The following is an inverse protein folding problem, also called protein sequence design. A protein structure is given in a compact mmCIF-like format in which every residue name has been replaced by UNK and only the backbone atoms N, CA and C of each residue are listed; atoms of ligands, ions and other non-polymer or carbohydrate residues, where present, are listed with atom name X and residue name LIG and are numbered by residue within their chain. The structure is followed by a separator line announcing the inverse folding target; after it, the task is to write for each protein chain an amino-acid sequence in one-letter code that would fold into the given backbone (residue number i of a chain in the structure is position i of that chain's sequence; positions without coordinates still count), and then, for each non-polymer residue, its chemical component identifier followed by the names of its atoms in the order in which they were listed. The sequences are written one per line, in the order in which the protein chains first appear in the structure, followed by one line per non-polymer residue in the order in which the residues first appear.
data_IF_975169940745
#
_entry.id   IF_975169940745
#
_cell.length_a   1.000
_cell.length_b   1.000
_cell.length_c   1.000
_cell.angle_alpha   90.00
_cell.angle_beta   90.00
_cell.angle_gamma   90.00
#
_symmetry.space_group_name_H-M   'P 1'
#
loop_
_entity.id
_entity.type
_entity.pdbx_description
1 polymer ?
#
# COMPACT_ATOMS: atom_id res chain seq x y z
N UNK A 1 -9.25 -17.30 -11.24
CA UNK A 1 -8.72 -17.28 -9.35
C UNK A 1 -8.37 -16.25 -8.76
N UNK A 2 -8.61 -14.73 -9.01
CA UNK A 2 -8.60 -13.75 -8.34
C UNK A 2 -9.86 -13.54 -7.48
N UNK A 3 -11.43 -13.58 -8.74
CA UNK A 3 -12.45 -13.36 -8.20
C UNK A 3 -13.09 -14.60 -7.35
N UNK A 4 -13.04 -14.99 -7.04
CA UNK A 4 -13.07 -16.28 -6.66
C UNK A 4 -12.97 -16.17 -5.37
N UNK A 5 -11.25 -15.84 -5.04
CA UNK A 5 -10.37 -15.48 -4.10
C UNK A 5 -10.98 -14.82 -3.21
N UNK A 6 -11.51 -13.12 -3.75
CA UNK A 6 -12.14 -12.35 -3.57
C UNK A 6 -13.61 -12.63 -2.96
N UNK A 7 -14.12 -13.10 -3.74
CA UNK A 7 -15.16 -13.54 -2.98
C UNK A 7 -15.41 -14.47 -1.65
N UNK A 8 -14.59 -15.55 -1.35
CA UNK A 8 -14.10 -16.10 -0.40
C UNK A 8 -13.88 -15.09 0.52
N UNK A 9 -12.86 -14.30 0.64
CA UNK A 9 -12.67 -13.41 1.81
C UNK A 9 -13.24 -12.30 2.23
N UNK A 10 -14.19 -11.82 1.04
CA UNK A 10 -15.73 -11.26 1.54
C UNK A 10 -16.71 -11.96 2.55
N UNK A 11 -16.80 -13.56 1.67
CA UNK A 11 -17.47 -14.07 2.52
C UNK A 11 -17.00 -14.50 3.95
N UNK A 12 -15.58 -14.66 4.22
CA UNK A 12 -14.95 -14.99 5.49
C UNK A 12 -14.79 -13.91 6.39
N UNK A 13 -14.91 -12.54 5.75
CA UNK A 13 -14.77 -11.54 6.56
C UNK A 13 -16.30 -11.17 7.10
N UNK A 14 -17.27 -11.30 6.34
CA UNK A 14 -18.58 -11.64 7.26
C UNK A 14 -18.82 -12.04 8.31
N UNK A 15 -18.49 -13.90 7.82
CA UNK A 15 -18.30 -14.16 9.19
C UNK A 15 -17.85 -14.09 10.61
N UNK A 16 -16.31 -13.54 10.23
CA UNK A 16 -15.69 -12.66 11.14
C UNK A 16 -16.36 -11.47 11.59
N UNK A 17 -17.17 -10.97 11.16
CA UNK A 17 -18.00 -9.52 12.11
C UNK A 17 -19.37 -10.08 12.27
N UNK A 18 -19.65 -11.33 11.76
CA UNK A 18 -21.01 -11.53 12.25
C UNK A 18 -20.72 -12.49 13.99
N UNK A 19 -19.65 -12.89 14.29
CA UNK A 19 -19.16 -13.32 15.36
C UNK A 19 -19.09 -12.26 16.41
N UNK A 20 -18.42 -11.31 15.72
CA UNK A 20 -17.74 -10.30 16.52
C UNK A 20 -19.46 -9.15 16.97
N UNK A 21 -20.39 -9.55 16.06
CA UNK A 21 -21.78 -8.94 16.63
C UNK A 21 -22.24 -9.85 17.73
N UNK A 22 -21.71 -11.34 17.81
CA UNK A 22 -22.85 -12.01 18.70
C UNK A 22 -21.82 -11.70 20.52
N UNK A 23 -20.32 -11.35 20.16
CA UNK A 23 -19.51 -11.09 21.08
C UNK A 23 -20.24 -9.84 21.69
N UNK A 24 -20.13 -8.63 20.89
CA UNK A 24 -20.96 -7.76 22.09
C UNK A 24 -22.17 -7.40 22.41
N UNK A 25 -22.93 -8.56 21.35
CA UNK A 25 -24.60 -8.85 22.25
C UNK A 25 -24.11 -9.89 23.46
N UNK A 26 -23.18 -10.48 23.68
CA UNK A 26 -23.32 -11.44 25.25
C UNK A 26 -22.78 -10.20 26.17
N UNK A 27 -21.76 -9.18 25.55
CA UNK A 27 -21.46 -8.45 26.19
C UNK A 27 -22.15 -6.87 26.92
N UNK A 28 -23.63 -6.54 26.21
CA UNK A 28 -24.75 -6.35 26.01
C UNK A 28 -25.46 -7.02 27.20
N UNK A 29 -25.66 -8.38 27.37
CA UNK A 29 -26.45 -9.38 28.05
C UNK A 29 -25.96 -9.13 29.65
N UNK A 30 -24.27 -9.08 29.54
CA UNK A 30 -23.41 -9.26 31.01
C UNK A 30 -23.43 -7.72 31.26
N UNK A 31 -23.84 -6.68 30.80
CA UNK A 31 -23.73 -5.25 31.34
C UNK A 31 -25.01 -5.29 31.83
N UNK A 32 -26.14 -5.78 31.29
CA UNK A 32 -27.36 -5.88 32.00
C UNK A 32 -27.43 -6.69 32.91
N UNK A 33 -27.20 -7.87 33.24
CA UNK A 33 -27.11 -8.38 34.57
C UNK A 33 -26.33 -8.21 34.97
N UNK A 34 -25.20 -7.80 35.47
CA UNK A 34 -24.05 -6.78 36.45
C UNK A 34 -25.25 -5.35 36.46
N UNK A 35 -25.95 -5.10 36.00
CA UNK A 35 -27.10 -3.60 36.47
C UNK A 35 -27.72 -4.28 37.19
N UNK A 36 -28.53 -6.06 36.95
CA UNK A 36 -30.05 -6.12 37.46
C UNK A 36 -29.29 -6.76 38.72
N UNK A 37 -27.81 -7.59 39.05
CA UNK A 37 -27.36 -8.19 40.24
C UNK A 37 -26.83 -6.74 41.18
N UNK A 38 -26.06 -6.00 40.64
CA UNK A 38 -25.99 -4.93 41.81
C UNK A 38 -26.94 -3.58 42.08
N UNK A 39 -28.01 -3.67 41.31
CA UNK A 39 -29.36 -2.87 42.36
C UNK A 39 -30.36 -3.92 43.02
N UNK A 40 -30.32 -5.15 42.38
CA UNK A 40 -31.10 -5.87 43.40
C UNK A 40 -30.46 -6.52 44.83
N UNK A 41 -28.72 -6.33 44.65
CA UNK A 41 -28.37 -6.89 46.10
C UNK A 41 -27.75 -7.78 46.15
N UNK A 42 -27.18 -8.62 45.10
CA UNK A 42 -26.66 -10.02 45.20
C UNK A 42 -27.15 -11.30 45.57
N UNK A 43 -27.11 -12.39 44.68
CA UNK A 43 -27.94 -13.38 44.61
C UNK A 43 -27.75 -14.16 46.58
N UNK A 44 -28.98 -14.21 47.13
CA UNK A 44 -29.49 -14.43 47.99
C UNK A 44 -30.60 -14.19 48.96
N UNK A 45 -31.46 -14.60 49.42
CA UNK A 45 -32.72 -14.80 49.78
C UNK A 45 -33.41 -13.62 50.38
N UNK A 46 -32.61 -12.71 50.09
CA UNK A 46 -33.27 -11.44 50.70
C UNK A 46 -33.53 -10.17 49.73
N UNK A 47 -34.64 -10.74 48.77
CA UNK A 47 -35.10 -10.03 47.35
C UNK A 47 -36.32 -8.53 47.89
N UNK A 48 -35.56 -8.00 48.62
CA UNK A 48 -36.95 -6.72 48.93
C UNK A 48 -35.74 -5.63 47.76
N UNK A 49 -36.82 -5.10 46.48
CA UNK A 49 -36.13 -4.16 45.69
C UNK A 49 -36.00 -2.86 46.58
N UNK A 50 -34.81 -2.26 45.93
CA UNK A 50 -33.94 -1.05 46.63
C UNK A 50 -35.10 0.31 46.62
N UNK A 51 -35.16 0.83 47.43
CA UNK A 51 -36.44 1.87 47.10
C UNK A 51 -36.35 2.34 45.88
N UNK A 52 -34.68 3.09 45.45
CA UNK A 52 -34.43 3.42 44.21
C UNK A 52 -34.26 3.29 43.36
N UNK A 53 -34.67 1.57 42.84
CA UNK A 53 -34.43 0.91 41.92
C UNK A 53 -35.04 1.35 40.34
N UNK A 54 -36.66 2.19 40.82
CA UNK A 54 -37.10 1.85 39.23
C UNK A 54 -36.20 3.60 38.84
N UNK A 55 -35.65 3.93 39.51
CA UNK A 55 -35.02 5.78 39.16
C UNK A 55 -33.83 5.41 38.71
N UNK A 56 -33.08 3.91 39.03
CA UNK A 56 -31.58 3.84 38.60
C UNK A 56 -31.53 2.86 37.30
N UNK A 57 -33.40 2.29 37.10
CA UNK A 57 -33.12 1.41 36.30
C UNK A 57 -33.53 2.59 35.01
N UNK A 58 -34.34 3.54 35.22
CA UNK A 58 -34.61 5.03 34.47
C UNK A 58 -33.25 5.27 33.75
N UNK A 59 -32.37 5.60 34.54
CA UNK A 59 -30.86 6.69 34.32
C UNK A 59 -29.91 5.63 33.47
N UNK A 60 -29.93 4.22 34.10
CA UNK A 60 -29.57 3.07 33.16
C UNK A 60 -29.96 3.27 31.73
N UNK A 61 -31.37 2.94 31.45
CA UNK A 61 -31.54 2.90 30.14
C UNK A 61 -31.79 4.17 29.56
N UNK A 62 -31.49 5.37 29.72
CA UNK A 62 -31.28 6.65 29.73
C UNK A 62 -30.20 6.71 28.62
N UNK A 63 -30.27 7.06 27.19
CA UNK A 63 -29.50 6.87 25.95
C UNK A 63 -28.41 8.23 26.79
N UNK A 64 -27.39 8.02 25.97
CA UNK A 64 -25.80 8.69 25.94
C UNK A 64 -26.12 9.10 24.67
N UNK A 65 -26.38 10.64 24.47
CA UNK A 65 -26.20 11.40 23.11
C UNK A 65 -24.52 12.07 23.11
N UNK A 66 -23.67 10.72 22.16
CA UNK A 66 -22.76 11.16 21.83
C UNK A 66 -22.42 12.02 20.77
N UNK A 67 -21.49 12.23 20.46
CA UNK A 67 -21.47 13.21 19.03
C UNK A 67 -20.39 11.98 18.27
N UNK A 68 -21.09 11.52 17.09
CA UNK A 68 -20.08 10.52 16.55
C UNK A 68 -18.70 11.18 16.25
N UNK A 69 -18.08 10.67 16.64
CA UNK A 69 -16.43 10.99 16.05
C UNK A 69 -16.32 10.72 14.48
N UNK A 70 -16.08 11.36 13.87
CA UNK A 70 -16.16 11.10 12.50
C UNK A 70 -14.74 10.52 12.23
N UNK A 71 -14.63 9.22 11.87
CA UNK A 71 -13.48 8.65 10.94
C UNK A 71 -12.56 9.48 10.12
N UNK A 72 -11.68 9.79 10.52
CA UNK A 72 -10.34 10.79 9.55
C UNK A 72 -10.26 10.30 8.31
N UNK A 73 -10.48 10.58 7.41
CA UNK A 73 -10.88 10.76 6.02
C UNK A 73 -9.32 9.91 5.58
N UNK A 74 -9.32 8.80 5.09
CA UNK A 74 -8.62 7.99 4.17
C UNK A 74 -9.19 8.93 2.60
N UNK A 75 -8.64 9.62 2.04
CA UNK A 75 -8.19 10.15 0.44
C UNK A 75 -7.59 9.16 -0.60
N UNK A 76 -8.74 8.71 -0.93
CA UNK A 76 -8.70 8.01 -2.07
C UNK A 76 -9.95 8.83 -3.13
N UNK A 77 -8.78 9.73 -4.41
CA UNK A 77 -9.54 10.15 -5.39
C UNK A 77 -10.48 9.11 -6.35
N UNK A 78 -11.54 9.46 -6.70
CA UNK A 78 -11.82 8.44 -7.69
C UNK A 78 -13.37 9.52 -7.62
N UNK A 79 -12.72 9.92 -9.08
CA UNK A 79 -14.04 10.53 -10.31
C UNK A 79 -15.35 10.22 -10.62
N UNK A 80 -16.15 10.36 -10.27
CA UNK A 80 -17.18 9.38 -11.19
C UNK A 80 -18.95 9.79 -10.96
N UNK A 81 -19.33 11.10 -11.91
CA UNK A 81 -20.37 11.96 -11.39
C UNK A 81 -21.56 11.07 -11.87
N UNK A 82 -22.60 10.64 -10.94
CA UNK A 82 -23.97 10.61 -11.44
C UNK A 82 -24.64 11.14 -10.36
N UNK A 83 -25.46 12.64 -10.36
CA UNK A 83 -26.70 12.91 -9.36
C UNK A 83 -27.81 11.79 -9.14
N UNK A 84 -28.31 11.79 -7.96
CA UNK A 84 -29.49 12.15 -7.68
C UNK A 84 -30.27 12.10 -6.19
N UNK A 85 -30.87 12.59 -5.81
CA UNK A 85 -31.35 13.39 -4.95
C UNK A 85 -32.25 12.50 -3.54
N UNK A 86 -32.07 12.31 -2.50
CA UNK A 86 -32.93 12.76 -1.45
C UNK A 86 -32.40 12.93 -0.51
N UNK A 87 -32.50 14.52 0.11
CA UNK A 87 -32.19 15.47 0.99
C UNK A 87 -33.70 14.36 1.92
N UNK A 88 -33.38 13.72 2.95
CA UNK A 88 -34.70 13.37 4.34
C UNK A 88 -33.57 13.97 5.56
N UNK A 89 -33.64 14.92 6.09
CA UNK A 89 -34.39 15.78 7.19
C UNK A 89 -35.15 15.36 7.87
N UNK A 90 -34.42 14.03 8.83
CA UNK A 90 -35.70 13.64 9.46
C UNK A 90 -35.50 15.32 11.08
N UNK A 91 -35.89 15.94 10.88
CA UNK A 91 -35.84 17.22 12.57
C UNK A 91 -37.09 16.81 12.61
N UNK A 92 -37.22 15.78 13.50
CA UNK A 92 -38.24 15.73 14.42
C UNK A 92 -37.38 14.80 15.67
N UNK A 93 -36.81 15.00 16.54
CA UNK A 93 -37.11 14.88 18.04
C UNK A 93 -36.94 16.10 19.13
N UNK A 94 -37.32 17.28 18.95
CA UNK A 94 -37.50 18.17 20.05
C UNK A 94 -38.57 17.73 21.37
N UNK A 95 -37.70 16.58 21.89
CA UNK A 95 -38.12 15.96 23.12
C UNK A 95 -37.14 16.60 24.12
N UNK A 96 -37.84 17.72 24.51
CA UNK A 96 -37.71 18.61 25.99
C UNK A 96 -37.38 17.58 27.47
N UNK A 97 -36.79 16.84 27.06
CA UNK A 97 -36.10 16.17 28.30
C UNK A 97 -35.48 17.14 29.40
N UNK A 98 -36.28 17.60 29.93
CA UNK A 98 -35.71 18.68 31.03
C UNK A 98 -34.36 18.05 31.84
N UNK A 99 -33.66 18.69 31.92
CA UNK A 99 -32.01 18.52 32.50
C UNK A 99 -32.23 18.06 33.98
N UNK A 100 -33.42 17.22 34.16
CA UNK A 100 -33.85 16.67 35.88
C UNK A 100 -31.98 16.41 35.95
N UNK A 101 -31.55 17.39 36.76
CA UNK A 101 -29.71 16.79 36.88
C UNK A 101 -29.94 15.29 37.40
N UNK A 102 -28.82 14.91 37.44
CA UNK A 102 -28.05 13.41 37.38
C UNK A 102 -27.65 13.40 39.13
N UNK A 103 -29.12 13.68 39.56
CA UNK A 103 -29.26 13.96 41.44
C UNK A 103 -29.19 12.54 41.91
N UNK A 104 -28.24 12.00 42.62
CA UNK A 104 -28.58 10.55 43.67
C UNK A 104 -29.40 10.74 44.28
N UNK A 105 -30.38 9.72 43.60
CA UNK A 105 -32.03 9.39 44.42
C UNK A 105 -31.94 9.92 45.96
N UNK A 106 -32.70 9.96 46.66
CA UNK A 106 -32.59 10.05 47.71
C UNK A 106 -32.45 8.92 48.61
N UNK A 107 -31.85 8.52 49.19
CA UNK A 107 -31.23 7.41 49.98
C UNK A 107 -30.55 6.35 49.25
N UNK A 108 -30.26 7.20 47.94
CA UNK A 108 -29.10 5.57 46.68
C UNK A 108 -27.30 5.91 47.91
N UNK A 109 -26.79 4.52 47.61
CA UNK A 109 -25.25 4.71 48.22
C UNK A 109 -24.51 5.18 46.47
N UNK A 110 -24.05 6.06 47.71
CA UNK A 110 -22.60 7.06 46.33
C UNK A 110 -22.11 5.97 45.51
N UNK A 111 -21.15 4.96 46.18
CA UNK A 111 -20.71 4.03 45.24
C UNK A 111 -21.83 3.23 44.16
N UNK A 112 -22.90 2.99 44.58
CA UNK A 112 -24.02 2.12 43.75
C UNK A 112 -24.44 3.05 42.42
N UNK A 113 -24.41 4.13 42.70
CA UNK A 113 -24.50 5.36 41.62
C UNK A 113 -23.79 5.76 40.37
N UNK A 114 -22.44 5.82 40.90
CA UNK A 114 -21.34 5.63 40.15
C UNK A 114 -21.23 4.55 39.55
N UNK A 115 -21.49 3.26 40.38
CA UNK A 115 -21.32 1.90 39.21
C UNK A 115 -22.38 1.57 38.25
N UNK A 116 -23.65 2.61 38.27
CA UNK A 116 -24.91 2.85 37.53
C UNK A 116 -24.41 3.38 36.58
N UNK A 117 -23.62 4.66 36.43
CA UNK A 117 -23.11 5.17 35.49
C UNK A 117 -22.22 4.84 34.78
N UNK A 118 -21.00 3.72 35.54
CA UNK A 118 -20.03 3.26 34.48
C UNK A 118 -20.34 2.19 34.13
N UNK A 119 -21.72 1.80 34.06
CA UNK A 119 -22.87 0.74 33.29
C UNK A 119 -23.09 1.30 32.27
N UNK A 120 -24.00 2.50 32.39
CA UNK A 120 -24.68 3.03 31.30
C UNK A 120 -23.56 3.75 30.68
N UNK A 121 -22.37 3.84 30.55
CA UNK A 121 -21.54 4.35 30.02
C UNK A 121 -21.01 3.09 28.86
N UNK A 122 -20.52 2.16 29.86
CA UNK A 122 -20.38 0.76 28.84
C UNK A 122 -21.22 0.19 27.76
N UNK A 123 -22.70 0.21 28.20
CA UNK A 123 -23.71 -0.03 27.41
C UNK A 123 -24.21 0.97 26.17
N UNK A 124 -23.59 2.24 26.52
CA UNK A 124 -23.41 3.07 25.58
C UNK A 124 -21.94 2.89 24.29
N UNK A 125 -21.13 2.33 25.18
CA UNK A 125 -20.16 1.90 24.14
C UNK A 125 -20.61 0.58 22.92
N UNK A 126 -21.27 -0.47 24.07
CA UNK A 126 -21.65 -1.55 22.95
C UNK A 126 -22.62 -1.45 21.93
N UNK A 127 -23.73 -0.27 22.38
CA UNK A 127 -24.71 0.12 21.38
C UNK A 127 -23.46 1.02 20.01
N UNK A 128 -22.60 1.21 20.15
CA UNK A 128 -21.75 2.10 19.37
C UNK A 128 -21.63 1.15 18.46
N UNK A 129 -20.43 0.53 19.07
CA UNK A 129 -20.07 -0.89 18.41
C UNK A 129 -20.66 -1.65 17.90
N UNK A 130 -21.84 -2.04 17.96
CA UNK A 130 -22.94 -2.87 17.76
C UNK A 130 -23.48 -1.94 16.21
N UNK A 131 -23.46 -0.75 16.53
CA UNK A 131 -23.81 0.22 15.39
C UNK A 131 -23.20 -0.22 14.28
N UNK A 132 -21.74 -0.15 14.57
CA UNK A 132 -20.75 0.26 13.13
C UNK A 132 -20.21 -1.14 12.68
N UNK A 133 -20.58 -2.26 13.68
CA UNK A 133 -20.71 -3.63 12.90
C UNK A 133 -21.09 -3.93 12.30
N UNK A 134 -22.99 -3.42 12.44
CA UNK A 134 -24.03 -3.42 11.54
C UNK A 134 -23.99 -2.88 10.46
N UNK A 135 -23.14 -1.80 10.26
CA UNK A 135 -22.78 -0.93 8.95
C UNK A 135 -22.06 -1.81 8.44
N UNK A 136 -20.49 -2.00 8.83
CA UNK A 136 -19.79 -2.31 8.02
C UNK A 136 -20.28 -4.35 7.65
N UNK A 137 -21.16 -4.58 8.45
CA UNK A 137 -21.92 -6.04 7.94
C UNK A 137 -22.30 -5.54 6.26
N UNK A 138 -23.49 -4.61 6.56
CA UNK A 138 -23.89 -4.38 5.11
C UNK A 138 -23.33 -3.87 3.79
N UNK A 139 -22.38 -3.45 4.56
CA UNK A 139 -21.21 -2.70 3.34
C UNK A 139 -20.85 -3.68 3.09
N UNK A 140 -20.33 -5.07 3.67
CA UNK A 140 -19.40 -6.25 2.92
C UNK A 140 -20.55 -7.09 2.41
N UNK A 141 -22.01 -6.82 2.77
CA UNK A 141 -23.33 -7.86 1.88
C UNK A 141 -22.92 -7.28 0.67
N UNK A 142 -23.17 -5.74 0.75
CA UNK A 142 -23.44 -5.28 -0.56
C UNK A 142 -22.69 -5.39 -1.78
N UNK A 143 -21.07 -5.30 -1.24
CA UNK A 143 -19.90 -6.14 -2.17
C UNK A 143 -19.72 -7.03 -2.19
N UNK A 144 -20.07 -8.05 -1.47
CA UNK A 144 -20.26 -9.40 -1.78
C UNK A 144 -21.60 -9.71 -2.94
N UNK A 145 -22.38 -9.22 -3.06
CA UNK A 145 -23.56 -8.87 -4.26
C UNK A 145 -23.11 -8.22 -5.37
N UNK A 146 -22.38 -7.01 -5.20
CA UNK A 146 -21.62 -6.78 -6.61
C UNK A 146 -20.26 -7.13 -6.95
N UNK A 147 -19.76 -8.07 -6.49
CA UNK A 147 -18.78 -9.40 -7.27
C UNK A 147 -19.23 -9.99 -7.35
N UNK A 148 -20.86 -10.71 -7.18
CA UNK A 148 -21.20 -11.59 -7.34
C UNK A 148 -21.81 -11.85 -8.72
N UNK A 149 -22.23 -10.51 -8.77
CA UNK A 149 -23.10 -9.99 -10.06
C UNK A 149 -21.91 -9.65 -11.17
N UNK A 150 -20.66 -9.53 -11.23
CA UNK A 150 -19.87 -9.18 -11.90
C UNK A 150 -19.19 -10.49 -12.58
N UNK A 151 -18.99 -11.46 -11.17
CA UNK A 151 -18.37 -13.02 -11.61
C UNK A 151 -19.88 -13.68 -12.44
N UNK A 152 -20.87 -13.43 -13.01
CA UNK A 152 -22.21 -13.68 -13.29
C UNK A 152 -22.05 -13.22 -14.97
N UNK A 153 -21.47 -11.73 -15.23
CA UNK A 153 -21.52 -10.95 -16.31
C UNK A 153 -20.25 -11.62 -16.96
N UNK A 154 -18.96 -11.91 -16.47
CA UNK A 154 -17.71 -12.56 -17.21
C UNK A 154 -17.76 -13.73 -17.54
N UNK A 155 -18.80 -14.63 -16.38
CA UNK A 155 -19.17 -16.16 -17.10
C UNK A 155 -19.99 -15.75 -18.56
N UNK A 156 -20.83 -14.86 -18.55
CA UNK A 156 -21.88 -14.72 -19.63
C UNK A 156 -20.87 -14.69 -20.72
N UNK A 157 -19.95 -13.70 -20.70
CA UNK A 157 -19.25 -13.28 -21.79
C UNK A 157 -18.26 -14.15 -22.26
N UNK A 158 -17.30 -15.03 -21.05
CA UNK A 158 -16.51 -16.05 -21.50
C UNK A 158 -17.60 -17.54 -22.27
N UNK A 159 -18.93 -17.28 -22.20
CA UNK A 159 -19.61 -18.50 -22.72
C UNK A 159 -19.75 -18.00 -23.90
N UNK A 160 -20.14 -16.61 -24.04
CA UNK A 160 -20.35 -16.29 -25.34
C UNK A 160 -18.85 -16.21 -26.38
N UNK A 161 -17.93 -15.78 -26.02
CA UNK A 161 -16.59 -15.77 -26.66
C UNK A 161 -16.56 -17.53 -27.36
N UNK A 162 -16.67 -18.06 -26.22
CA UNK A 162 -16.09 -20.00 -26.73
C UNK A 162 -16.96 -19.80 -27.86
N UNK A 163 -18.40 -19.62 -27.65
CA UNK A 163 -19.06 -20.23 -28.86
C UNK A 163 -18.75 -19.71 -30.05
N UNK A 164 -18.43 -18.23 -29.76
CA UNK A 164 -17.97 -17.34 -31.01
C UNK A 164 -16.93 -18.29 -31.90
N UNK A 165 -15.68 -18.36 -30.47
CA UNK A 165 -14.23 -19.33 -31.10
C UNK A 165 -14.74 -20.62 -31.93
N UNK A 166 -15.63 -21.44 -31.21
CA UNK A 166 -16.24 -22.50 -31.84
C UNK A 166 -16.70 -22.55 -32.71
N UNK A 167 -17.59 -21.81 -33.77
CA UNK A 167 -17.95 -21.09 -34.94
C UNK A 167 -17.05 -20.60 -35.47
N UNK A 168 -15.66 -20.20 -35.52
CA UNK A 168 -14.78 -19.65 -36.27
C UNK A 168 -14.31 -20.97 -36.48
N UNK A 169 -13.90 -21.80 -35.67
CA UNK A 169 -13.01 -23.12 -35.91
C UNK A 169 -14.12 -24.00 -36.81
N UNK A 170 -15.29 -23.94 -36.59
CA UNK A 170 -15.92 -24.81 -37.59
C UNK A 170 -16.19 -24.50 -39.16
N UNK A 171 -15.70 -23.24 -39.41
CA UNK A 171 -15.67 -22.26 -40.51
C UNK A 171 -14.20 -22.47 -40.92
N UNK A 172 -13.30 -23.18 -40.58
CA UNK A 172 -12.19 -23.87 -41.43
C UNK A 172 -12.12 -24.57 -42.40
N UNK A 173 -11.72 -23.77 -43.24
CA UNK A 173 -11.58 -25.05 -44.90
C UNK A 173 -10.80 -25.23 -45.27
N UNK A 174 -10.30 -26.56 -45.26
CA UNK A 174 -9.31 -27.21 -45.61
C UNK A 174 -9.22 -26.70 -47.68
N UNK A 175 -8.19 -25.88 -47.65
CA UNK A 175 -7.93 -25.40 -48.62
C UNK A 175 -6.55 -25.75 -49.31
N UNK A 176 -7.02 -26.80 -50.37
CA UNK A 176 -5.71 -26.94 -51.20
C UNK A 176 -4.87 -26.18 -52.13
N UNK A 177 -3.91 -25.48 -51.52
CA UNK A 177 -3.25 -24.66 -52.55
C UNK A 177 -1.99 -24.98 -53.48
N UNK A 178 -2.67 -25.61 -54.61
CA UNK A 178 -1.35 -26.10 -55.86
C UNK A 178 -0.34 -25.05 -55.65
N UNK A 179 1.19 -25.48 -55.55
CA UNK A 179 2.18 -24.91 -55.28
C UNK A 179 3.39 -25.34 -56.37
N UNK A 180 3.81 -24.93 -57.23
CA UNK A 180 4.87 -24.84 -58.17
C UNK A 180 5.84 -25.64 -57.57
N UNK A 181 6.92 -27.03 -57.98
CA UNK A 181 7.98 -26.93 -57.13
C UNK A 181 8.76 -26.05 -57.17
N UNK A 182 8.76 -24.82 -58.15
CA UNK A 182 9.78 -23.94 -57.78
C UNK A 182 9.32 -22.55 -56.99
N UNK A 183 8.34 -22.56 -55.81
CA UNK A 183 7.99 -22.25 -54.93
C UNK A 183 8.53 -22.74 -53.46
N UNK A 184 9.07 -23.89 -54.05
CA UNK A 184 9.10 -24.91 -52.89
C UNK A 184 11.08 -24.75 -52.56
N UNK A 185 11.67 -24.74 -50.76
CA UNK A 185 12.73 -24.24 -50.79
C UNK A 185 13.17 -25.44 -49.84
N UNK A 186 11.98 -26.28 -49.78
CA UNK A 186 12.98 -27.34 -49.10
C UNK A 186 13.33 -28.17 -49.44
N UNK A 187 14.98 -28.15 -49.69
CA UNK A 187 15.39 -29.09 -50.65
C UNK A 187 16.30 -29.98 -49.42
N UNK A 188 16.33 -31.08 -49.78
CA UNK A 188 17.00 -32.71 -48.62
C UNK A 188 18.24 -32.77 -49.38
N UNK A 189 19.28 -33.08 -48.22
CA UNK A 189 20.51 -32.66 -48.50
C UNK A 189 20.87 -34.43 -49.58
N UNK A 190 21.58 -34.06 -50.59
CA UNK A 190 22.36 -35.11 -51.28
C UNK A 190 22.78 -36.62 -50.01
N UNK A 191 22.22 -37.58 -50.37
CA UNK A 191 22.65 -39.04 -50.15
C UNK A 191 23.65 -39.72 -50.51
N UNK A 192 24.09 -40.37 -49.81
CA UNK A 192 25.51 -41.23 -51.00
C UNK A 192 24.56 -41.86 -51.87
N UNK A 193 23.30 -42.12 -52.42
CA UNK A 193 23.14 -42.98 -53.15
C UNK A 193 22.22 -41.71 -54.51
N UNK A 194 22.39 -40.51 -53.65
CA UNK A 194 21.86 -39.11 -54.85
C UNK A 194 22.56 -38.08 -54.84
N UNK A 195 23.10 -38.03 -55.35
CA UNK A 195 23.74 -36.71 -55.61
C UNK A 195 23.31 -35.69 -56.16
N UNK A 196 22.05 -35.10 -56.43
CA UNK A 196 21.15 -34.26 -56.27
C UNK A 196 20.11 -33.38 -55.11
N UNK A 197 20.19 -32.32 -54.86
CA UNK A 197 19.37 -32.07 -54.44
C UNK A 197 17.55 -32.06 -54.46
N UNK A 198 17.02 -32.63 -53.75
CA UNK A 198 15.52 -33.46 -53.96
C UNK A 198 14.42 -32.80 -53.34
N UNK A 199 13.64 -32.32 -53.54
CA UNK A 199 12.11 -32.08 -52.76
C UNK A 199 11.93 -33.84 -51.75
N UNK A 200 11.41 -33.23 -50.77
CA UNK A 200 11.14 -34.81 -49.99
C UNK A 200 9.52 -35.00 -50.58
N UNK A 201 9.43 -36.53 -50.64
CA UNK A 201 8.02 -36.61 -51.23
C UNK A 201 6.80 -36.41 -50.12
N UNK A 202 7.13 -35.89 -48.61
CA UNK A 202 6.30 -36.00 -48.12
C UNK A 202 6.99 -34.35 -47.12
N UNK A 203 5.92 -33.17 -47.16
CA UNK A 203 5.99 -32.65 -46.27
C UNK A 203 6.22 -32.89 -44.70
N UNK A 204 5.66 -34.20 -44.24
CA UNK A 204 5.25 -34.79 -42.19
C UNK A 204 6.66 -33.94 -41.74
N UNK A 205 6.19 -33.13 -40.96
CA UNK A 205 7.25 -32.19 -39.85
C UNK A 205 7.67 -31.46 -40.63
N UNK A 206 7.65 -30.90 -41.63
CA UNK A 206 7.88 -29.34 -42.38
C UNK A 206 7.36 -28.08 -41.72
N UNK A 207 8.24 -27.10 -41.31
CA UNK A 207 7.21 -25.83 -40.74
C UNK A 207 7.56 -25.18 -41.94
N UNK A 208 6.31 -24.39 -42.65
CA UNK A 208 5.54 -23.79 -43.49
C UNK A 208 6.24 -22.34 -42.99
N UNK A 209 6.87 -21.39 -44.24
CA UNK A 209 7.06 -20.06 -43.72
C UNK A 209 7.02 -19.41 -45.30
N UNK A 210 6.73 -18.13 -45.70
CA UNK A 210 7.05 -17.37 -46.58
C UNK A 210 8.32 -16.70 -46.30
N UNK A 211 8.80 -16.63 -47.43
CA UNK A 211 10.35 -16.40 -47.77
C UNK A 211 11.14 -14.93 -47.14
N UNK A 212 9.78 -13.54 -46.71
CA UNK A 212 10.14 -12.94 -46.36
C UNK A 212 9.91 -13.01 -44.55
N UNK A 213 8.75 -14.08 -44.30
CA UNK A 213 9.03 -14.29 -43.01
C UNK A 213 10.02 -15.27 -42.13
N UNK A 214 10.51 -15.98 -43.18
CA UNK A 214 12.04 -16.74 -42.68
C UNK A 214 13.24 -15.22 -42.64
N UNK A 215 13.32 -14.53 -44.31
CA UNK A 215 14.23 -13.53 -44.34
C UNK A 215 14.19 -13.11 -43.00
N UNK A 216 13.31 -12.43 -42.10
CA UNK A 216 12.96 -11.71 -41.22
C UNK A 216 13.46 -12.07 -39.89
N UNK A 217 12.93 -13.36 -39.66
CA UNK A 217 13.05 -13.84 -38.88
C UNK A 217 15.20 -14.36 -38.47
N UNK A 218 15.34 -14.42 -39.20
CA UNK A 218 16.97 -14.72 -39.76
C UNK A 218 17.44 -13.81 -39.14
N UNK A 219 17.12 -12.33 -39.90
CA UNK A 219 17.95 -10.81 -39.28
C UNK A 219 17.52 -10.52 -38.03
N UNK A 220 16.08 -11.15 -37.12
CA UNK A 220 16.19 -10.95 -35.90
C UNK A 220 16.84 -11.72 -35.28
N UNK A 221 17.16 -12.89 -35.31
CA UNK A 221 17.75 -13.54 -34.61
C UNK A 221 19.69 -13.41 -34.42
N UNK A 222 19.82 -12.77 -35.78
CA UNK A 222 21.32 -12.15 -35.78
C UNK A 222 21.16 -10.75 -34.97
N UNK A 223 20.19 -10.13 -35.56
CA UNK A 223 20.23 -8.87 -34.13
C UNK A 223 19.90 -9.28 -32.79
N UNK A 224 19.36 -9.74 -32.09
CA UNK A 224 19.27 -10.66 -30.90
C UNK A 224 20.48 -11.29 -30.63
N UNK A 225 21.21 -11.76 -30.91
CA UNK A 225 23.24 -12.48 -31.19
C UNK A 225 23.75 -10.88 -30.72
N UNK A 226 23.81 -10.30 -31.76
CA UNK A 226 24.82 -9.22 -31.91
C UNK A 226 24.61 -7.75 -30.45
N UNK A 227 23.03 -8.07 -30.16
CA UNK A 227 22.57 -7.35 -28.88
C UNK A 227 23.18 -8.10 -27.46
N UNK A 228 23.17 -9.10 -27.23
CA UNK A 228 23.06 -10.20 -26.39
C UNK A 228 24.45 -10.33 -26.27
N UNK A 229 25.71 -9.94 -27.63
CA UNK A 229 27.33 -9.62 -27.60
C UNK A 229 27.47 -8.73 -27.18
N UNK A 230 26.64 -7.58 -27.18
CA UNK A 230 26.73 -6.26 -26.78
C UNK A 230 26.44 -5.96 -25.17
N UNK A 231 25.57 -6.74 -24.84
CA UNK A 231 24.89 -6.39 -23.64
C UNK A 231 26.24 -7.28 -22.44
N UNK A 232 26.58 -8.40 -22.77
CA UNK A 232 27.60 -9.01 -22.44
C UNK A 232 28.69 -8.25 -22.04
N UNK A 233 29.06 -7.18 -22.99
CA UNK A 233 30.74 -6.36 -22.84
C UNK A 233 30.26 -5.42 -22.07
N UNK A 234 29.11 -4.57 -22.25
CA UNK A 234 28.76 -3.48 -21.48
C UNK A 234 28.69 -4.10 -19.44
N UNK A 235 28.48 -5.41 -19.35
CA UNK A 235 28.18 -5.98 -18.65
C UNK A 235 29.81 -5.98 -17.69
N UNK A 236 30.49 -6.44 -18.63
CA UNK A 236 31.76 -6.58 -18.05
C UNK A 236 32.71 -5.71 -18.02
N UNK A 237 32.27 -4.12 -18.75
CA UNK A 237 32.95 -3.20 -18.56
C UNK A 237 32.64 -2.30 -17.18
N UNK A 238 31.03 -2.47 -17.00
CA UNK A 238 30.17 -1.83 -15.91
C UNK A 238 31.15 -2.68 -14.67
N UNK A 239 31.26 -3.55 -14.71
CA UNK A 239 31.93 -4.91 -13.43
C UNK A 239 33.30 -4.36 -13.59
N UNK A 240 33.96 -4.07 -14.63
CA UNK A 240 35.43 -3.04 -14.00
C UNK A 240 35.00 -1.98 -13.71
N UNK A 241 34.37 -1.15 -14.21
CA UNK A 241 34.24 0.39 -13.54
C UNK A 241 33.72 0.22 -11.97
N UNK A 242 32.99 -0.64 -12.00
CA UNK A 242 32.20 -0.46 -10.09
C UNK A 242 33.73 -1.09 -9.60
N UNK A 243 34.50 -1.92 -9.57
CA UNK A 243 35.72 -2.40 -9.02
C UNK A 243 36.97 -1.04 -8.61
N UNK A 244 36.98 -0.60 -10.06
CA UNK A 244 37.83 0.85 -9.80
C UNK A 244 37.38 1.63 -9.05
N UNK A 245 35.93 1.96 -8.83
CA UNK A 245 35.39 2.93 -8.24
C UNK A 245 35.67 2.41 -6.61
N UNK A 246 35.13 1.32 -6.36
CA UNK A 246 35.18 0.61 -5.20
C UNK A 246 36.54 0.84 -4.64
N UNK A 247 37.49 1.06 -5.16
CA UNK A 247 38.94 0.87 -4.78
C UNK A 247 39.45 2.42 -4.52
N UNK A 248 38.64 3.29 -5.16
CA UNK A 248 38.63 4.74 -5.34
C UNK A 248 38.07 5.01 -4.01
N UNK A 249 37.04 4.79 -3.84
CA UNK A 249 36.03 5.04 -2.97
C UNK A 249 36.84 4.97 -1.42
N UNK A 250 37.37 3.52 -1.29
CA UNK A 250 37.90 3.19 -0.35
C UNK A 250 39.21 3.79 -0.10
N UNK A 251 40.19 4.61 -0.90
CA UNK A 251 41.43 5.14 -1.16
C UNK A 251 41.08 6.45 -0.13
N UNK A 252 39.66 7.44 -0.80
CA UNK A 252 39.57 8.12 -0.79
C UNK A 252 38.78 8.20 0.91
N UNK A 253 37.96 7.33 1.24
CA UNK A 253 37.71 7.18 3.03
C UNK A 253 39.03 7.15 4.01
N UNK A 254 39.92 6.34 3.63
CA UNK A 254 40.99 6.39 4.18
C UNK A 254 41.69 7.79 4.36
N UNK A 255 41.49 8.25 3.22
CA UNK A 255 42.15 9.73 3.04
C UNK A 255 41.50 10.86 4.28
N UNK A 256 40.20 10.60 3.94
CA UNK A 256 39.38 11.32 5.03
C UNK A 256 39.59 11.04 6.38
N UNK A 257 39.43 9.69 6.86
CA UNK A 257 39.82 9.03 8.53
C UNK A 257 41.31 9.76 8.36
N UNK A 258 42.43 9.84 7.75
CA UNK A 258 43.45 10.09 7.95
C UNK A 258 43.79 12.15 8.22
N UNK A 259 43.27 12.32 7.42
CA UNK A 259 42.61 13.88 7.83
C UNK A 259 42.10 14.10 9.23
N UNK A 260 40.97 13.41 9.04
CA UNK A 260 40.52 13.47 10.68
C UNK A 260 41.13 13.25 11.73
N UNK A 261 41.72 12.56 12.32
CA UNK A 261 42.23 11.82 12.86
C UNK A 261 43.76 13.27 13.43
N UNK A 262 44.12 13.45 12.28
CA UNK A 262 45.16 14.78 11.86
C UNK A 262 44.97 15.68 12.78
N UNK A 263 43.09 16.37 12.39
CA UNK A 263 42.70 17.24 12.68
C UNK A 263 42.46 17.27 14.10
N UNK A 264 41.35 16.14 14.85
CA UNK A 264 41.35 15.69 16.00
C UNK A 264 42.80 15.65 17.24
N UNK A 265 43.72 15.40 16.38
CA UNK A 265 44.99 15.58 17.48
C UNK A 265 45.52 16.98 17.60
N UNK A 266 45.35 18.18 16.51
CA UNK A 266 45.87 19.30 16.46
C UNK A 266 44.92 19.97 17.20
N UNK A 267 43.68 19.58 17.03
CA UNK A 267 42.54 19.79 17.95
C UNK A 267 42.94 19.51 20.01
N UNK A 268 43.23 18.29 19.88
CA UNK A 268 43.43 18.22 21.52
C UNK A 268 44.87 19.12 21.71
N UNK A 269 45.76 19.10 20.51
CA UNK A 269 47.09 19.31 21.40
C UNK A 269 46.64 20.60 21.42
N UNK A 270 46.19 21.70 21.04
CA UNK A 270 45.83 23.31 21.24
C UNK A 270 44.79 23.67 22.08
N UNK A 271 44.16 22.99 22.48
CA UNK A 271 42.81 23.21 23.43
C UNK A 271 42.49 22.18 24.07
N UNK A 272 43.10 21.30 24.24
CA UNK A 272 43.36 19.94 25.23
C UNK A 272 41.50 19.12 25.17
N UNK A 273 40.75 19.81 24.49
CA UNK A 273 39.50 19.12 24.00
C UNK A 273 38.90 18.94 22.34
N UNK A 274 38.24 18.39 22.45
CA UNK A 274 37.65 18.05 20.74
C UNK A 274 36.66 19.21 20.45
N UNK A 275 36.97 20.34 19.95
CA UNK A 275 36.07 21.69 19.44
C UNK A 275 35.61 21.33 18.40
N UNK A 276 33.87 21.91 18.39
CA UNK A 276 33.36 21.54 17.33
C UNK A 276 33.33 22.79 16.63
N UNK A 277 34.17 22.77 15.86
CA UNK A 277 34.94 24.06 14.55
C UNK A 277 33.18 24.63 13.69
N UNK A 278 31.89 23.96 13.53
CA UNK A 278 31.05 24.21 13.17
C UNK A 278 30.09 25.30 14.08
N UNK A 279 30.01 25.02 15.69
CA UNK A 279 29.35 25.89 17.01
C UNK A 279 30.05 27.18 16.55
N UNK A 280 31.62 26.68 16.76
CA UNK A 280 32.39 28.07 16.43
C UNK A 280 32.44 28.70 15.56
N UNK A 281 32.66 28.55 14.47
CA UNK A 281 32.09 29.24 13.17
C UNK A 281 30.68 30.20 13.36
N UNK A 282 29.59 29.24 13.48
CA UNK A 282 28.28 29.60 13.73
C UNK A 282 28.24 30.84 14.80
N UNK A 283 29.31 30.39 16.05
CA UNK A 283 29.41 31.97 17.29
C UNK A 283 30.05 33.13 16.80
N UNK A 284 31.25 32.78 15.73
CA UNK A 284 32.36 33.89 15.33
C UNK A 284 30.92 34.65 14.40
N UNK A 285 30.36 33.72 13.26
CA UNK A 285 29.52 34.59 12.61
C UNK A 285 28.12 35.57 13.25
N UNK A 286 27.67 34.88 14.45
CA UNK A 286 26.78 35.31 15.18
C UNK A 286 27.80 36.69 15.98
N UNK A 287 28.68 36.76 16.09
CA UNK A 287 29.48 37.83 16.45
C UNK A 287 29.99 38.71 15.81
N UNK A 288 30.23 38.22 14.40
CA UNK A 288 30.30 39.60 13.40
C UNK A 288 29.35 40.44 13.43
N UNK A 289 27.92 39.20 13.20
CA UNK A 289 26.60 40.03 12.74
C UNK A 289 26.66 40.99 14.15
N UNK A 290 26.68 40.80 15.06
CA UNK A 290 26.62 41.83 16.73
C UNK A 290 27.46 42.99 15.99
N UNK A 291 28.59 43.07 15.44
CA UNK A 291 29.57 44.01 15.16
C UNK A 291 29.29 44.47 14.14
N UNK A 292 28.38 44.01 12.56
CA UNK A 292 28.13 44.32 11.72
C UNK A 292 26.57 45.63 11.66
N UNK A 293 25.88 45.48 12.54
CA UNK A 293 24.42 46.12 12.85
C UNK A 293 24.56 47.62 14.30
N UNK A 294 26.00 47.13 14.34
CA UNK A 294 26.32 48.62 15.05
C UNK A 294 27.48 49.84 14.41
N UNK A 295 27.59 49.35 13.19
CA UNK A 295 28.42 50.51 11.86
C UNK A 295 27.86 50.69 10.82
N UNK A 296 26.70 50.24 10.82
CA UNK A 296 25.92 50.63 9.53
C UNK A 296 24.64 52.16 9.86
N UNK A 297 25.18 52.35 11.47
CA UNK A 297 24.33 54.17 11.47
C UNK A 297 25.27 55.34 10.83
N UNK A 298 26.56 54.94 10.50
CA UNK A 298 27.22 55.99 10.11
C UNK A 298 27.50 56.09 8.09
N UNK A 299 26.98 57.47 7.49
CA UNK A 299 27.95 57.83 6.42
C UNK A 299 26.86 57.10 5.39
N UNK A 300 25.77 58.19 5.07
CA UNK A 300 25.51 58.58 3.52
C UNK A 300 26.18 59.73 2.87
N UNK A 301 26.87 59.36 2.37
CA UNK A 301 27.45 60.71 1.63
C UNK A 301 28.41 60.12 0.10
N UNK A 302 27.71 59.70 -0.63
CA UNK A 302 28.24 60.01 -2.36
C UNK A 302 29.89 59.34 -2.63
N UNK A 303 29.94 59.26 -4.14
CA UNK A 303 29.54 58.78 -4.85
C UNK A 303 30.90 57.69 -5.59
N UNK A 304 30.58 56.59 -6.42
CA UNK A 304 31.52 56.44 -7.57
C UNK A 304 32.00 54.87 -7.75
N UNK A 305 31.45 54.14 -9.17
CA UNK A 305 32.42 53.04 -8.80
C UNK A 305 31.51 51.45 -9.42
N UNK A 306 31.34 51.34 -10.51
CA UNK A 306 30.54 49.89 -10.99
C UNK A 306 31.10 48.39 -11.08
N UNK A 307 30.56 47.75 -11.61
CA UNK A 307 30.88 46.35 -11.62
C UNK A 307 31.66 45.55 -11.01
N UNK A 308 30.57 44.09 -10.03
CA UNK A 308 30.96 42.86 -10.83
C UNK A 308 29.88 42.08 -10.16
N UNK A 309 29.40 41.27 -9.80
CA UNK A 309 28.40 40.23 -9.19
C UNK A 309 28.62 38.84 -10.27
N UNK A 310 29.31 37.70 -9.68
CA UNK A 310 29.38 36.62 -10.23
C UNK A 310 28.35 35.61 -9.23
N UNK A 311 27.99 35.25 -10.15
CA UNK A 311 26.76 34.58 -10.43
C UNK A 311 26.97 33.19 -9.50
N UNK A 312 27.26 32.35 -8.24
CA UNK A 312 27.01 31.15 -8.09
C UNK A 312 25.24 30.57 -8.21
N UNK A 313 25.39 29.45 -8.91
CA UNK A 313 23.95 28.79 -9.25
C UNK A 313 24.37 27.16 -7.98
N UNK A 314 23.14 27.43 -7.80
CA UNK A 314 23.10 26.10 -6.61
C UNK A 314 21.97 25.10 -7.76
N UNK A 315 22.85 24.05 -7.67
CA UNK A 315 22.07 22.67 -7.93
C UNK A 315 21.87 21.47 -7.31
N UNK A 316 21.31 21.13 -6.54
CA UNK A 316 21.68 20.29 -5.38
C UNK A 316 20.73 19.40 -6.22
N UNK A 317 20.99 18.18 -7.01
CA UNK A 317 20.53 17.04 -7.30
C UNK A 317 19.97 16.06 -5.85
N UNK A 318 18.72 15.49 -5.87
CA UNK A 318 18.19 14.30 -4.83
C UNK A 318 18.78 13.33 -5.14
N UNK A 319 19.23 12.39 -4.56
CA UNK A 319 19.47 11.05 -4.88
C UNK A 319 18.82 10.18 -3.87
N UNK A 320 17.78 9.42 -4.63
CA UNK A 320 16.68 8.44 -4.37
C UNK A 320 17.26 7.11 -3.69
N UNK A 321 17.31 6.84 -3.03
CA UNK A 321 17.51 5.75 -2.41
C UNK A 321 16.62 4.60 -2.86
N UNK A 322 17.29 3.66 -3.85
CA UNK A 322 16.91 2.07 -4.12
C UNK A 322 16.99 1.20 -3.62
N UNK A 323 16.53 0.61 -1.94
CA UNK A 323 17.04 -1.12 -1.02
C UNK A 323 17.08 -1.82 -2.08
N UNK A 324 17.94 -2.70 -2.36
CA UNK A 324 18.32 -3.96 -3.08
C UNK A 324 18.05 -4.86 -2.11
N UNK A 325 17.18 -6.08 -1.78
CA UNK A 325 17.63 -7.03 -0.89
C UNK A 325 18.14 -8.03 -1.71
N UNK A 326 19.20 -8.68 -0.88
CA UNK A 326 20.09 -9.99 -1.65
C UNK A 326 18.55 -11.22 -1.16
N UNK A 327 18.78 -11.93 -2.53
CA UNK A 327 17.63 -13.25 -3.03
C UNK A 327 19.70 -14.26 -3.31
N UNK A 328 18.83 -15.11 -2.26
CA UNK A 328 19.92 -16.21 -1.85
C UNK A 328 19.89 -17.44 -3.16
N UNK A 329 21.57 -18.19 -3.26
CA UNK A 329 21.31 -19.01 -4.31
C UNK A 329 20.96 -20.21 -4.32
N UNK A 330 19.71 -20.56 -4.83
CA UNK A 330 19.30 -22.34 -4.21
C UNK A 330 20.09 -23.18 -5.11
N UNK A 331 20.94 -24.02 -4.16
CA UNK A 331 21.64 -25.04 -4.96
C UNK A 331 21.15 -26.54 -4.98
N UNK A 332 21.25 -26.98 -6.63
CA UNK A 332 21.00 -27.83 -6.61
C UNK A 332 22.19 -28.85 -7.33
N UNK A 333 22.29 -30.23 -6.89
CA UNK A 333 23.53 -30.65 -7.58
C UNK A 333 22.94 -31.72 -8.88
N UNK A 334 24.52 -32.13 -9.09
CA UNK A 334 24.26 -32.22 -10.67
C UNK A 334 23.87 -34.23 -10.86
N UNK A 335 22.62 -34.49 -11.37
CA UNK A 335 22.89 -35.84 -12.04
C UNK A 335 24.17 -36.34 -12.91
N UNK A 336 24.84 -37.31 -12.39
CA UNK A 336 26.12 -37.78 -13.69
C UNK A 336 25.16 -39.13 -14.58
N UNK A 337 25.97 -39.36 -15.61
CA UNK A 337 25.18 -40.07 -17.09
C UNK A 337 24.99 -41.56 -16.54
#
# INVERSE_FOLDING_TARGET
MTAVANLRDVQDLLTIRKRDLDEWARQEKAAQAEFLTLVSGGTGSSATPRPSFAALQGLFKRKIKRAKKKPAAEQEDDDDEEEDEAEDYDEDDDDDAEEEEDACPSGCDLTLYEKVLTLREKRADVDDAMGELNKAIEELRKAGERQTAEQRAINKELAATEQDTQQFQSNQLDVVVPLSTRQLCCLQAPSPTQQNWTLPAQAAGCLVFTTRAFSALSERIESLQAETKKLRQQFRDLHKQQNVLAKEKRQQQEAIARAQDRSEQLMRLKFGQLVDLEVLDRACDASLVTRGRSAESAVLNAPGGACASFATGESGMAFSHAAMQPSSPSTSPPSSP
#
